data_IF_117936175063
#
_entry.id   IF_117936175063
#
_cell.length_a   1.000
_cell.length_b   1.000
_cell.length_c   1.000
_cell.angle_alpha   90.00
_cell.angle_beta   90.00
_cell.angle_gamma   90.00
#
_symmetry.space_group_name_H-M   'P 1'
#
loop_
_entity.id
_entity.type
_entity.pdbx_description
1 polymer ?
#
# COMPACT_ATOMS: atom_id res chain seq x y z
N UNK A 1 -40.79 13.52 34.78
CA UNK A 1 -41.84 14.29 34.16
C UNK A 1 -41.21 14.66 32.52
N UNK A 2 -41.26 14.02 32.12
CA UNK A 2 -40.84 14.39 30.74
C UNK A 2 -42.30 15.01 29.68
N UNK A 3 -42.77 15.14 28.77
CA UNK A 3 -41.82 14.72 27.71
C UNK A 3 -42.64 16.53 26.25
N UNK A 4 -41.47 15.95 25.38
CA UNK A 4 -42.20 16.13 23.74
C UNK A 4 -41.48 17.43 23.08
N UNK A 5 -41.47 16.94 22.13
CA UNK A 5 -40.73 18.00 21.13
C UNK A 5 -39.81 17.42 19.78
N UNK A 6 -40.51 16.61 19.29
CA UNK A 6 -39.73 15.75 17.72
C UNK A 6 -40.14 16.79 16.65
N UNK A 7 -39.82 17.35 15.62
CA UNK A 7 -40.33 17.97 14.61
C UNK A 7 -39.53 16.86 13.97
N UNK A 8 -40.10 15.88 13.10
CA UNK A 8 -39.93 15.57 12.16
C UNK A 8 -40.41 16.14 10.33
N UNK A 9 -39.79 16.21 9.89
CA UNK A 9 -40.07 16.69 8.31
C UNK A 9 -39.98 15.93 7.50
N UNK A 10 -41.12 14.94 6.95
CA UNK A 10 -41.22 14.43 5.59
C UNK A 10 -40.78 15.24 4.70
N UNK A 11 -39.95 13.77 3.62
CA UNK A 11 -39.73 14.39 2.49
C UNK A 11 -40.32 12.74 1.53
N UNK A 12 -41.35 13.74 0.92
CA UNK A 12 -41.88 12.71 0.03
C UNK A 12 -41.29 11.95 -1.10
N UNK A 13 -41.87 10.62 -1.29
CA UNK A 13 -41.67 9.82 -2.39
C UNK A 13 -42.08 10.64 -3.45
N UNK A 14 -41.53 10.55 -4.98
CA UNK A 14 -41.55 10.57 -5.85
C UNK A 14 -41.28 8.83 -6.23
N UNK A 15 -42.59 8.59 -6.64
CA UNK A 15 -42.94 7.24 -7.54
C UNK A 15 -42.83 7.87 -8.98
N UNK A 16 -41.63 6.79 -9.74
CA UNK A 16 -42.14 6.93 -11.12
C UNK A 16 -42.70 5.62 -11.50
N UNK A 17 -43.59 5.76 -12.40
CA UNK A 17 -44.45 4.52 -12.75
C UNK A 17 -44.06 4.31 -14.47
N UNK A 18 -43.81 3.48 -14.79
CA UNK A 18 -44.05 2.84 -16.56
C UNK A 18 -42.80 2.22 -16.46
N UNK A 19 -42.78 0.75 -17.19
CA UNK A 19 -42.75 -0.31 -18.01
C UNK A 19 -42.07 0.16 -19.54
N UNK A 20 -41.41 -0.60 -20.12
CA UNK A 20 -41.57 -1.63 -21.17
C UNK A 20 -40.11 -2.71 -21.19
N UNK A 21 -40.15 -3.28 -21.03
CA UNK A 21 -39.50 -4.81 -22.17
C UNK A 21 -40.24 -5.02 -23.32
N UNK A 22 -40.25 -5.44 -24.61
CA UNK A 22 -39.08 -6.34 -24.60
C UNK A 22 -37.91 -6.67 -25.91
N UNK A 23 -37.30 -7.01 -26.93
CA UNK A 23 -37.41 -8.40 -26.78
C UNK A 23 -36.25 -9.28 -26.87
N UNK A 24 -36.33 -10.64 -26.56
CA UNK A 24 -35.31 -11.80 -27.18
C UNK A 24 -35.55 -11.91 -28.09
N UNK A 25 -34.22 -11.52 -28.94
CA UNK A 25 -33.82 -12.81 -30.11
C UNK A 25 -32.38 -13.45 -29.75
N UNK A 26 -32.44 -14.59 -29.22
CA UNK A 26 -31.31 -15.52 -30.06
C UNK A 26 -31.57 -16.26 -31.09
N UNK A 27 -30.72 -16.09 -32.09
CA UNK A 27 -30.25 -17.85 -32.26
C UNK A 27 -28.85 -18.28 -32.97
N UNK A 28 -28.64 -18.97 -32.60
CA UNK A 28 -27.61 -20.03 -32.48
C UNK A 28 -26.31 -19.79 -33.79
N UNK A 29 -25.18 -20.62 -33.91
CA UNK A 29 -24.92 -21.96 -34.15
C UNK A 29 -24.22 -22.54 -32.80
N UNK A 30 -24.43 -23.87 -33.32
CA UNK A 30 -23.85 -25.21 -32.63
C UNK A 30 -22.46 -25.50 -33.45
N UNK A 31 -21.28 -25.64 -32.58
CA UNK A 31 -20.61 -26.24 -33.63
C UNK A 31 -20.69 -27.73 -33.42
N UNK A 32 -20.07 -28.71 -34.36
CA UNK A 32 -20.14 -29.94 -34.30
C UNK A 32 -18.44 -30.36 -33.51
N UNK A 33 -18.72 -31.69 -33.24
CA UNK A 33 -17.47 -32.72 -32.79
C UNK A 33 -16.26 -32.78 -33.31
N UNK A 34 -15.66 -33.28 -32.68
CA UNK A 34 -14.21 -33.77 -33.51
C UNK A 34 -13.79 -35.22 -32.04
N UNK A 35 -14.27 -36.15 -32.18
CA UNK A 35 -13.80 -37.27 -31.77
C UNK A 35 -12.08 -37.63 -32.20
N UNK A 36 -11.27 -37.90 -31.54
CA UNK A 36 -10.37 -38.46 -31.31
C UNK A 36 -9.11 -38.95 -30.76
N UNK A 37 -9.08 -40.33 -30.35
CA UNK A 37 -8.94 -41.44 -30.61
C UNK A 37 -7.51 -41.30 -30.08
N UNK A 38 -6.98 -41.93 -28.84
CA UNK A 38 -6.05 -43.36 -28.50
C UNK A 38 -4.61 -43.07 -29.55
N UNK A 39 -3.99 -42.77 -28.32
CA UNK A 39 -2.71 -43.29 -28.93
C UNK A 39 -1.61 -43.88 -27.24
N UNK A 40 -1.46 -44.78 -27.29
CA UNK A 40 -1.04 -45.95 -26.12
C UNK A 40 0.39 -46.10 -26.65
N UNK A 41 1.67 -45.79 -25.75
CA UNK A 41 2.68 -46.31 -25.28
C UNK A 41 3.49 -46.60 -24.07
N UNK A 42 4.39 -47.07 -24.49
CA UNK A 42 5.05 -47.89 -22.78
C UNK A 42 6.01 -47.25 -21.77
N UNK A 43 6.40 -48.20 -21.20
CA UNK A 43 7.35 -47.26 -19.67
C UNK A 43 8.30 -48.16 -20.03
N UNK A 44 9.36 -46.64 -19.86
CA UNK A 44 11.00 -47.30 -19.42
C UNK A 44 11.46 -47.03 -18.37
N UNK A 45 11.88 -48.03 -17.38
CA UNK A 45 12.51 -48.46 -16.63
C UNK A 45 13.93 -47.94 -16.89
N UNK A 46 14.63 -47.19 -15.64
CA UNK A 46 15.92 -46.94 -15.67
C UNK A 46 16.23 -46.60 -14.63
N UNK A 47 17.42 -47.49 -13.78
CA UNK A 47 17.96 -47.78 -12.60
C UNK A 47 18.78 -46.56 -12.26
N UNK A 48 18.65 -46.15 -11.23
CA UNK A 48 19.66 -46.21 -10.11
C UNK A 48 20.87 -45.22 -10.28
N UNK A 49 20.95 -44.65 -9.01
CA UNK A 49 22.45 -44.24 -8.14
C UNK A 49 22.11 -43.88 -6.44
N UNK A 50 22.41 -44.54 -5.41
CA UNK A 50 22.79 -44.55 -4.51
C UNK A 50 24.04 -43.48 -4.84
N UNK A 51 24.18 -42.13 -3.71
CA UNK A 51 25.47 -42.10 -3.32
C UNK A 51 25.05 -41.38 -2.15
N UNK A 52 25.75 -41.86 -0.84
CA UNK A 52 25.93 -41.08 0.68
C UNK A 52 26.76 -40.20 1.01
N UNK A 53 26.59 -39.28 1.68
CA UNK A 53 27.68 -38.86 2.28
C UNK A 53 28.51 -37.10 1.34
N UNK A 54 28.58 -36.26 2.05
CA UNK A 54 29.10 -35.99 3.29
C UNK A 54 28.46 -34.40 4.21
N UNK A 55 28.08 -34.70 5.30
CA UNK A 55 28.03 -33.86 6.65
C UNK A 55 29.62 -33.39 7.11
N UNK A 56 30.12 -32.97 6.97
CA UNK A 56 31.07 -32.17 7.56
C UNK A 56 31.60 -30.68 7.05
N UNK A 57 32.09 -30.19 7.78
CA UNK A 57 32.78 -28.12 7.53
C UNK A 57 31.73 -27.20 7.18
N UNK A 58 31.26 -26.93 7.97
CA UNK A 58 31.18 -25.29 8.21
C UNK A 58 30.88 -25.27 9.82
N UNK A 59 31.63 -25.57 10.70
CA UNK A 59 32.31 -25.12 11.28
C UNK A 59 33.17 -23.54 11.70
N UNK A 60 32.67 -22.25 11.82
CA UNK A 60 32.67 -21.01 12.19
C UNK A 60 32.54 -19.79 12.10
N UNK A 61 32.68 -18.90 13.50
CA UNK A 61 31.91 -17.61 13.50
C UNK A 61 31.02 -17.40 14.28
N UNK A 62 30.00 -17.10 15.29
CA UNK A 62 30.21 -15.82 16.12
C UNK A 62 29.61 -16.38 17.27
N UNK A 63 30.83 -16.55 18.09
CA UNK A 63 30.81 -16.30 19.61
C UNK A 63 31.05 -14.69 20.01
N UNK A 64 30.53 -14.14 20.79
CA UNK A 64 30.65 -12.98 21.65
C UNK A 64 29.93 -11.96 21.35
N UNK A 65 29.02 -11.54 21.98
CA UNK A 65 28.99 -10.45 22.83
C UNK A 65 27.35 -10.28 23.51
N UNK A 66 27.74 -10.93 24.85
CA UNK A 66 26.30 -10.15 25.70
C UNK A 66 27.45 -9.73 26.62
N UNK A 67 26.69 -8.52 27.53
CA UNK A 67 27.16 -7.72 28.58
C UNK A 67 27.16 -6.09 28.39
N UNK A 68 26.58 -5.29 28.84
CA UNK A 68 25.98 -3.73 29.18
C UNK A 68 25.55 -3.30 28.51
N UNK A 69 24.21 -3.04 29.52
CA UNK A 69 23.95 -1.81 30.04
C UNK A 69 22.74 -1.56 30.65
N UNK A 70 22.94 -1.67 32.16
CA UNK A 70 22.39 -1.27 32.99
C UNK A 70 22.36 0.35 33.47
N UNK A 71 21.57 1.10 33.43
CA UNK A 71 21.06 1.89 33.76
C UNK A 71 21.76 3.77 33.37
N UNK A 72 20.29 3.86 33.09
CA UNK A 72 20.02 5.38 33.57
C UNK A 72 18.18 6.15 32.86
N UNK A 73 17.57 6.56 33.84
CA UNK A 73 16.38 7.42 33.14
C UNK A 73 15.47 7.58 33.52
N UNK A 74 14.59 7.41 34.53
CA UNK A 74 13.11 7.91 34.49
C UNK A 74 13.20 9.58 33.27
N UNK A 75 11.86 9.15 32.81
CA UNK A 75 11.45 10.08 32.16
C UNK A 75 9.79 9.83 31.93
N UNK A 76 9.26 11.09 32.17
CA UNK A 76 7.93 11.13 32.41
C UNK A 76 7.13 10.84 31.49
N UNK A 77 5.98 9.80 31.44
CA UNK A 77 4.86 9.12 30.89
C UNK A 77 3.98 10.38 30.94
N UNK A 78 3.26 10.78 29.78
CA UNK A 78 2.32 11.46 29.71
C UNK A 78 1.42 10.30 28.61
N UNK A 79 0.17 10.30 29.46
CA UNK A 79 -0.42 9.02 29.12
C UNK A 79 -1.28 9.70 28.03
N UNK A 80 -1.42 9.66 26.78
CA UNK A 80 -2.38 10.14 25.46
C UNK A 80 -2.63 8.78 25.07
N UNK A 81 -4.01 8.77 24.75
CA UNK A 81 -4.76 7.48 24.40
C UNK A 81 -5.01 6.98 22.90
N UNK A 82 -3.84 6.41 22.43
CA UNK A 82 -4.00 6.09 20.85
C UNK A 82 -3.41 4.46 20.63
N UNK A 83 -4.49 3.41 21.34
CA UNK A 83 -3.99 2.09 20.94
C UNK A 83 -3.84 2.30 19.90
N UNK A 84 -3.54 0.87 19.00
CA UNK A 84 -2.56 0.09 19.41
C UNK A 84 -2.14 -0.52 18.38
N UNK A 85 -0.76 -0.95 17.81
CA UNK A 85 -0.46 -1.99 16.67
C UNK A 85 1.23 -1.84 17.34
N UNK A 86 1.52 -2.88 18.05
CA UNK A 86 3.19 -2.77 18.64
C UNK A 86 3.71 -3.54 16.83
N UNK A 87 4.31 -2.87 15.88
CA UNK A 87 5.08 -3.23 15.60
C UNK A 87 6.30 -2.95 15.98
N UNK A 88 7.23 -4.21 15.99
CA UNK A 88 8.95 -3.81 16.90
C UNK A 88 9.09 -2.71 15.64
N UNK A 89 9.41 -1.63 15.65
CA UNK A 89 10.14 -0.79 15.00
C UNK A 89 11.57 -1.30 15.37
N UNK A 90 12.14 -2.12 14.78
CA UNK A 90 13.88 -2.13 14.07
C UNK A 90 13.94 -0.55 14.14
N UNK A 91 14.72 0.01 15.41
CA UNK A 91 15.44 1.32 15.83
C UNK A 91 16.87 1.41 14.66
N UNK A 92 16.52 1.16 13.36
CA UNK A 92 17.93 1.48 12.55
C UNK A 92 18.08 2.67 12.94
N UNK A 93 19.23 2.99 13.21
CA UNK A 93 20.23 3.75 13.59
C UNK A 93 19.83 5.27 13.16
N UNK A 94 19.19 6.19 13.22
CA UNK A 94 19.05 7.27 11.76
C UNK A 94 20.10 7.63 10.93
N UNK A 95 19.95 7.41 9.92
CA UNK A 95 20.94 7.52 8.65
C UNK A 95 21.62 9.46 9.38
N UNK A 96 22.75 8.99 9.61
CA UNK A 96 23.75 10.11 10.48
C UNK A 96 24.04 11.11 9.06
N UNK A 97 22.67 12.21 8.85
CA UNK A 97 22.46 13.22 8.29
C UNK A 97 23.95 13.94 8.94
N UNK A 98 25.10 13.57 8.29
CA UNK A 98 26.05 14.61 8.19
C UNK A 98 25.78 15.91 7.38
N UNK A 99 24.87 16.66 8.42
CA UNK A 99 24.54 18.08 7.75
C UNK A 99 26.14 18.95 7.79
N UNK A 100 26.49 18.79 6.70
CA UNK A 100 28.08 19.46 6.38
C UNK A 100 27.33 20.82 6.64
N UNK A 101 27.78 21.69 7.60
CA UNK A 101 27.59 22.65 8.10
C UNK A 101 28.83 23.32 6.93
N UNK A 102 28.13 23.83 5.75
CA UNK A 102 28.71 25.10 4.80
C UNK A 102 28.88 26.10 5.62
N UNK A 103 29.56 26.77 6.41
CA UNK A 103 30.14 27.94 6.78
C UNK A 103 30.62 28.42 5.03
N UNK A 104 29.71 28.83 5.12
CA UNK A 104 29.78 30.36 3.66
C UNK A 104 31.21 31.22 4.50
N UNK A 105 31.94 31.10 4.32
CA UNK A 105 33.34 32.07 4.50
C UNK A 105 33.41 33.28 3.88
N UNK A 106 32.68 34.08 4.99
CA UNK A 106 32.59 35.83 4.95
C UNK A 106 33.83 36.08 4.36
N UNK A 107 34.41 35.86 3.12
CA UNK A 107 35.75 36.43 2.79
C UNK A 107 35.78 37.71 2.85
N UNK A 108 36.14 37.81 3.66
CA UNK A 108 36.85 39.65 4.32
C UNK A 108 37.00 40.42 3.46
N UNK A 109 36.60 40.65 1.61
CA UNK A 109 36.61 41.72 0.98
C UNK A 109 37.16 43.35 1.66
N UNK A 110 38.64 43.17 1.00
CA UNK A 110 38.96 44.77 1.59
C UNK A 110 38.34 45.88 1.57
N UNK A 111 37.90 46.46 2.48
CA UNK A 111 37.18 47.86 2.69
C UNK A 111 37.39 48.90 1.71
N UNK A 112 36.79 49.71 0.67
CA UNK A 112 37.20 50.69 -0.13
C UNK A 112 36.86 51.88 0.92
N UNK A 113 37.96 52.41 1.25
CA UNK A 113 38.33 54.12 2.17
C UNK A 113 37.33 54.87 1.18
N UNK A 114 35.88 54.90 1.08
CA UNK A 114 35.20 56.16 0.60
C UNK A 114 35.45 57.50 1.55
N UNK A 115 36.31 58.66 1.57
CA UNK A 115 36.03 59.49 2.48
C UNK A 115 34.53 59.93 2.53
N UNK A 116 33.72 59.69 3.45
CA UNK A 116 32.58 60.21 3.34
C UNK A 116 32.48 61.55 3.95
N UNK A 117 32.42 62.89 3.13
CA UNK A 117 32.27 64.10 3.78
C UNK A 117 30.84 64.00 4.16
N UNK A 118 30.56 64.36 5.83
CA UNK A 118 29.44 64.73 6.43
C UNK A 118 29.20 66.24 6.16
N UNK A 119 28.21 66.08 5.12
CA UNK A 119 26.90 67.48 4.98
C UNK A 119 26.20 67.21 5.75
N UNK A 120 26.59 68.14 6.81
CA UNK A 120 24.78 68.02 7.96
C UNK A 120 23.29 67.82 6.79
N UNK A 121 22.98 66.63 6.74
CA UNK A 121 21.65 66.33 6.35
C UNK A 121 20.38 66.80 6.98
N UNK A 122 19.94 67.89 7.55
CA UNK A 122 18.59 69.11 7.73
C UNK A 122 17.80 67.85 7.90
N UNK A 123 17.96 67.09 9.27
CA UNK A 123 17.09 65.82 9.57
C UNK A 123 15.63 66.32 10.02
N UNK A 124 14.90 65.52 8.62
CA UNK A 124 13.39 66.02 8.70
C UNK A 124 13.34 64.42 9.60
N UNK A 125 12.54 65.04 10.14
CA UNK A 125 11.44 64.22 11.30
C UNK A 125 10.27 63.49 10.23
N UNK A 126 10.28 62.36 10.75
CA UNK A 126 8.97 61.54 9.88
C UNK A 126 7.86 61.77 9.91
N UNK A 127 6.92 62.35 8.52
CA UNK A 127 5.86 63.08 8.67
C UNK A 127 4.46 62.05 9.70
N UNK A 128 3.81 61.71 9.91
CA UNK A 128 2.50 61.10 10.58
C UNK A 128 2.07 60.56 9.20
N UNK A 129 1.79 61.03 7.96
CA UNK A 129 1.00 60.25 7.11
C UNK A 129 2.65 59.35 5.90
N UNK A 130 3.71 59.31 6.53
CA UNK A 130 4.32 58.72 6.05
C UNK A 130 4.51 57.22 6.68
N UNK A 131 4.47 57.62 8.21
CA UNK A 131 4.50 56.38 8.98
C UNK A 131 3.41 55.37 9.07
N UNK A 132 2.15 56.24 8.30
CA UNK A 132 0.55 55.35 8.22
C UNK A 132 0.37 54.48 6.85
N UNK A 133 1.50 55.32 5.80
CA UNK A 133 1.93 54.36 4.80
C UNK A 133 2.52 53.11 4.45
N UNK A 134 3.33 53.33 5.66
CA UNK A 134 4.90 52.39 5.96
C UNK A 134 4.16 51.23 7.22
N UNK A 135 2.92 51.60 7.42
CA UNK A 135 2.29 50.57 8.45
C UNK A 135 1.76 49.73 7.45
N UNK A 136 0.63 50.46 6.52
CA UNK A 136 -0.18 50.02 5.62
C UNK A 136 0.39 49.24 4.69
N UNK A 137 1.59 49.60 3.91
CA UNK A 137 2.32 48.52 3.41
C UNK A 137 2.49 47.47 3.83
N UNK A 138 3.24 47.47 5.60
CA UNK A 138 3.91 46.34 5.98
C UNK A 138 2.47 45.07 6.74
N UNK A 139 1.66 45.45 6.95
CA UNK A 139 0.51 45.17 6.99
C UNK A 139 -0.10 44.36 5.98
N UNK A 140 -0.03 44.71 4.71
CA UNK A 140 -0.36 44.56 3.31
C UNK A 140 1.01 43.11 3.22
N UNK A 141 2.30 43.23 3.14
CA UNK A 141 2.83 42.22 2.74
C UNK A 141 2.98 40.95 4.15
N UNK A 142 2.68 41.26 5.13
CA UNK A 142 2.48 40.36 5.87
C UNK A 142 1.29 39.16 5.94
N UNK A 143 -0.05 40.07 5.03
CA UNK A 143 -1.11 39.36 4.58
C UNK A 143 -0.87 38.25 3.46
N UNK A 144 0.43 38.82 2.37
CA UNK A 144 0.54 37.83 1.68
C UNK A 144 1.22 36.80 1.76
N UNK A 145 2.45 37.19 2.60
CA UNK A 145 3.35 36.01 3.43
C UNK A 145 2.54 34.68 4.03
N UNK A 146 1.33 35.29 4.62
CA UNK A 146 1.03 34.26 5.23
C UNK A 146 -0.22 33.40 4.30
N UNK A 147 -0.59 33.79 3.42
CA UNK A 147 -1.54 33.33 2.43
C UNK A 147 -0.46 32.12 1.78
N UNK A 148 0.61 32.55 1.58
CA UNK A 148 1.61 31.58 0.88
C UNK A 148 2.24 30.48 1.53
N UNK A 149 2.27 30.92 2.94
CA UNK A 149 2.52 29.53 4.05
C UNK A 149 1.47 28.50 4.22
N UNK A 150 0.14 29.05 4.27
CA UNK A 150 -0.91 28.44 4.28
C UNK A 150 -1.27 27.48 3.11
N UNK A 151 -0.91 28.12 1.47
CA UNK A 151 -0.81 27.11 1.01
C UNK A 151 0.44 26.04 0.63
N UNK A 152 1.62 26.97 1.22
CA UNK A 152 2.62 25.68 1.05
C UNK A 152 2.54 24.64 2.06
N UNK A 153 1.90 24.61 3.21
CA UNK A 153 1.23 23.64 4.44
C UNK A 153 0.62 22.50 3.40
N UNK A 154 -0.36 22.75 2.91
CA UNK A 154 -1.98 22.38 2.19
C UNK A 154 -0.86 21.18 1.13
N UNK A 155 0.12 22.17 0.49
CA UNK A 155 0.70 21.18 -0.70
C UNK A 155 1.49 20.55 0.05
N UNK A 156 2.17 20.45 0.91
CA UNK A 156 3.05 19.52 1.73
C UNK A 156 3.04 18.17 2.31
N UNK A 157 1.06 18.71 3.04
CA UNK A 157 0.39 17.63 3.39
C UNK A 157 -0.30 16.58 2.09
N UNK A 158 -0.80 17.18 1.13
CA UNK A 158 -1.28 16.47 0.20
C UNK A 158 0.05 15.63 -0.74
N UNK A 159 1.42 15.60 -0.35
CA UNK A 159 2.03 15.12 -1.46
C UNK A 159 2.84 14.06 -0.94
N UNK A 160 2.73 14.38 0.98
CA UNK A 160 2.88 13.06 1.97
C UNK A 160 1.77 12.03 1.66
N UNK A 161 0.62 12.42 2.08
CA UNK A 161 -0.73 11.62 1.45
C UNK A 161 -0.33 10.34 0.32
N UNK A 162 -0.14 11.72 -1.23
CA UNK A 162 0.43 10.82 -2.22
C UNK A 162 1.60 9.47 -2.07
N UNK A 163 2.50 10.29 -1.64
CA UNK A 163 3.75 9.17 -1.32
C UNK A 163 3.29 8.22 0.04
N UNK A 164 2.52 8.28 1.00
CA UNK A 164 2.08 7.48 1.67
C UNK A 164 1.12 6.27 0.89
N UNK A 165 0.13 6.89 -0.05
CA UNK A 165 -0.36 5.70 -0.98
C UNK A 165 0.21 4.73 -1.47
N UNK A 166 1.32 5.66 -2.50
CA UNK A 166 2.56 4.77 -3.32
C UNK A 166 3.11 3.81 -2.82
N UNK A 167 3.33 4.45 -1.42
CA UNK A 167 4.41 3.46 -1.03
C UNK A 167 3.95 1.79 -0.15
N UNK A 168 2.42 1.96 0.19
CA UNK A 168 1.41 1.18 0.68
C UNK A 168 1.54 0.34 -0.28
N UNK A 169 1.09 0.73 -2.20
CA UNK A 169 0.79 -0.12 -3.08
C UNK A 169 1.63 -0.54 -3.33
N UNK A 170 2.95 -0.69 -3.51
CA UNK A 170 4.20 -1.31 -4.05
C UNK A 170 4.66 -2.05 -3.05
N UNK A 171 4.49 -1.91 -1.40
CA UNK A 171 4.39 -2.41 -0.44
C UNK A 171 3.74 -3.83 -0.63
N UNK A 172 2.41 -4.15 -0.73
CA UNK A 172 1.64 -4.57 -0.69
C UNK A 172 1.40 -5.40 -1.95
N UNK A 173 1.71 -5.33 -3.48
CA UNK A 173 1.74 -5.34 -4.40
C UNK A 173 3.41 -6.63 -4.64
N UNK A 174 4.41 -5.76 -3.90
CA UNK A 174 5.88 -7.04 -3.83
C UNK A 174 5.40 -7.86 -2.79
N UNK A 175 4.35 -8.08 -2.02
CA UNK A 175 4.53 -9.07 -0.47
C UNK A 175 3.24 -10.25 -1.92
N UNK A 176 2.33 -9.84 -2.45
CA UNK A 176 1.54 -10.56 -3.30
C UNK A 176 2.17 -10.86 -4.24
N UNK A 177 3.08 -10.55 -4.86
CA UNK A 177 4.06 -10.88 -6.07
C UNK A 177 4.63 -12.36 -6.28
N UNK A 178 5.60 -11.86 -4.31
CA UNK A 178 6.23 -13.06 -3.96
C UNK A 178 5.60 -14.10 -3.62
N UNK A 179 4.58 -14.23 -3.16
CA UNK A 179 3.44 -15.27 -2.88
C UNK A 179 2.94 -16.12 -3.96
N UNK A 180 2.62 -14.96 -5.00
CA UNK A 180 2.30 -16.05 -6.12
C UNK A 180 3.33 -16.82 -6.92
N UNK A 181 4.39 -16.14 -6.88
CA UNK A 181 5.82 -16.99 -7.79
C UNK A 181 5.93 -18.03 -7.08
N UNK A 182 6.01 -18.25 -5.57
CA UNK A 182 5.71 -19.61 -4.74
C UNK A 182 4.89 -20.81 -5.45
N UNK A 183 3.17 -19.81 -5.91
CA UNK A 183 2.45 -20.66 -6.35
C UNK A 183 3.06 -22.06 -7.16
N UNK A 184 2.01 -23.08 -7.00
CA UNK A 184 1.96 -24.62 -7.85
C UNK A 184 3.57 -25.15 -7.65
N UNK A 185 4.50 -24.77 -6.84
CA UNK A 185 5.60 -25.43 -6.13
C UNK A 185 4.98 -26.71 -5.69
N UNK A 186 5.31 -28.12 -6.46
CA UNK A 186 4.95 -29.57 -6.29
C UNK A 186 5.87 -30.36 -6.64
N UNK A 187 7.05 -30.70 -6.00
CA UNK A 187 7.83 -31.05 -6.15
C UNK A 187 8.04 -33.09 -6.75
N UNK A 188 6.76 -33.13 -5.95
CA UNK A 188 6.59 -34.87 -5.79
C UNK A 188 5.51 -35.14 -7.28
N UNK A 189 4.87 -34.07 -7.32
CA UNK A 189 3.74 -33.90 -8.55
C UNK A 189 2.59 -34.85 -8.30
N UNK A 190 2.18 -34.59 -6.97
CA UNK A 190 0.85 -34.85 -6.57
C UNK A 190 -0.60 -34.18 -7.12
N UNK A 191 0.08 -33.22 -7.99
CA UNK A 191 -1.35 -32.29 -8.69
C UNK A 191 -1.74 -31.10 -7.73
N UNK A 192 -0.81 -30.33 -6.66
CA UNK A 192 -1.44 -29.52 -5.91
C UNK A 192 -1.80 -27.85 -7.39
N UNK A 193 -2.87 -27.69 -7.00
CA UNK A 193 -3.54 -26.60 -7.43
C UNK A 193 -2.81 -25.50 -7.09
N UNK A 194 -2.38 -24.27 -8.32
CA UNK A 194 -1.36 -23.19 -8.03
C UNK A 194 -2.25 -22.37 -7.33
N UNK A 195 -3.47 -21.94 -7.31
CA UNK A 195 -4.25 -21.50 -6.74
C UNK A 195 -5.92 -21.70 -6.94
N UNK A 196 -6.60 -21.22 -5.49
CA UNK A 196 -7.95 -21.20 -5.96
C UNK A 196 -8.64 -19.69 -6.42
N UNK A 197 -9.71 -19.79 -6.65
CA UNK A 197 -10.32 -18.60 -7.38
C UNK A 197 -11.66 -17.70 -5.62
N UNK A 198 -11.72 -17.09 -5.31
CA UNK A 198 -12.48 -16.95 -4.65
C UNK A 198 -14.29 -17.91 -4.48
N UNK A 199 -13.96 -18.05 -3.22
CA UNK A 199 -15.39 -19.47 -3.72
C UNK A 199 -16.65 -18.49 -3.24
N UNK A 200 -16.76 -17.57 -3.23
CA UNK A 200 -18.33 -16.43 -3.60
C UNK A 200 -17.89 -14.94 -3.72
N UNK A 201 -17.66 -15.22 -5.36
CA UNK A 201 -17.83 -13.85 -5.91
C UNK A 201 -18.76 -12.93 -5.70
N UNK A 202 -19.71 -13.17 -4.93
CA UNK A 202 -20.63 -12.42 -4.86
C UNK A 202 -21.01 -11.50 -3.61
N UNK A 203 -19.83 -11.45 -2.64
CA UNK A 203 -19.98 -11.04 -1.58
C UNK A 203 -18.87 -9.60 -1.65
N UNK A 204 -18.77 -8.59 -0.87
CA UNK A 204 -17.56 -7.31 -0.89
C UNK A 204 -16.03 -7.90 -0.16
N UNK A 205 -15.77 -9.23 -0.70
CA UNK A 205 -14.46 -9.90 0.29
C UNK A 205 -14.06 -10.36 -0.77
N UNK A 206 -13.18 -10.40 -1.76
CA UNK A 206 -12.27 -10.64 -3.10
C UNK A 206 -11.24 -11.31 -2.54
N UNK A 207 -10.94 -12.54 -2.41
CA UNK A 207 -9.95 -13.33 -1.87
C UNK A 207 -9.50 -13.98 -3.11
N UNK A 208 -8.42 -14.64 -2.68
CA UNK A 208 -7.72 -15.90 -3.65
C UNK A 208 -6.31 -16.59 -2.46
N UNK A 209 -6.65 -17.92 -3.04
CA UNK A 209 -5.85 -19.11 -1.80
C UNK A 209 -4.55 -19.64 -2.89
N UNK A 210 -3.46 -19.79 -2.34
CA UNK A 210 -2.21 -19.78 -3.12
C UNK A 210 -1.95 -20.91 -2.57
N UNK A 211 -1.49 -22.02 -2.90
CA UNK A 211 -1.00 -22.94 -2.80
C UNK A 211 0.44 -23.70 -2.69
N UNK A 212 1.51 -23.62 -2.22
CA UNK A 212 2.62 -24.60 -2.33
C UNK A 212 3.54 -25.75 -1.56
N UNK A 213 3.82 -26.78 -2.00
CA UNK A 213 4.82 -27.89 -1.11
C UNK A 213 5.89 -27.11 -0.77
N UNK A 214 5.98 -26.41 0.27
CA UNK A 214 7.20 -25.68 0.50
C UNK A 214 8.44 -26.88 0.77
N UNK A 215 7.85 -27.77 1.75
CA UNK A 215 8.78 -28.96 2.47
C UNK A 215 8.95 -30.06 1.96
N UNK A 216 8.05 -30.61 0.69
CA UNK A 216 8.14 -31.55 -0.11
C UNK A 216 7.46 -32.57 0.22
N UNK A 217 6.53 -32.85 0.99
CA UNK A 217 6.24 -34.11 2.24
C UNK A 217 4.80 -34.31 0.85
N UNK A 218 4.39 -33.57 0.35
CA UNK A 218 3.04 -33.48 -0.82
C UNK A 218 1.44 -32.84 -0.42
N UNK A 219 1.89 -32.34 0.88
CA UNK A 219 0.44 -31.65 1.36
C UNK A 219 1.06 -30.17 0.97
N UNK A 220 -0.42 -29.33 1.60
CA UNK A 220 -0.09 -28.09 1.68
C UNK A 220 -0.81 -27.44 3.00
N UNK A 221 -0.60 -28.05 4.15
CA UNK A 221 -1.04 -28.14 5.37
C UNK A 221 -0.21 -27.19 6.23
N UNK A 222 1.10 -27.27 5.56
CA UNK A 222 2.35 -26.60 7.01
C UNK A 222 1.49 -25.12 6.67
N UNK A 223 2.77 -24.70 7.51
CA UNK A 223 2.49 -23.12 7.77
C UNK A 223 3.36 -22.25 6.79
N UNK A 224 2.73 -21.31 5.80
CA UNK A 224 3.01 -20.76 4.68
C UNK A 224 3.04 -21.82 3.34
N UNK A 225 2.56 -22.81 3.25
CA UNK A 225 2.47 -23.73 2.12
C UNK A 225 1.12 -23.49 1.40
N UNK A 226 -0.28 -22.79 2.36
CA UNK A 226 -1.67 -22.09 2.21
C UNK A 226 -1.49 -20.60 2.80
N UNK A 227 -1.53 -20.07 1.70
CA UNK A 227 -1.75 -18.55 1.93
C UNK A 227 -3.11 -17.87 1.47
N UNK A 228 -3.97 -17.27 1.96
CA UNK A 228 -5.37 -16.83 1.65
C UNK A 228 -4.67 -15.03 1.50
N UNK A 229 -4.96 -14.23 0.38
CA UNK A 229 -5.22 -12.91 0.57
C UNK A 229 -6.33 -12.88 0.03
N UNK A 230 -6.81 -11.70 0.72
CA UNK A 230 -8.03 -11.50 0.88
C UNK A 230 -8.50 -9.37 1.17
N UNK A 231 -9.20 -8.74 0.27
CA UNK A 231 -9.61 -7.72 0.45
C UNK A 231 -10.49 -7.79 1.43
N UNK A 232 -11.02 -6.82 2.40
CA UNK A 232 -12.00 -6.32 3.11
C UNK A 232 -12.31 -5.45 3.37
N UNK A 233 -12.87 -4.67 2.77
CA UNK A 233 -13.70 -3.04 3.04
C UNK A 233 -12.56 -2.50 2.74
N UNK A 234 -12.28 -1.64 3.30
CA UNK A 234 -10.59 -1.04 3.44
C UNK A 234 -9.05 -1.22 3.42
N UNK A 235 -9.65 -2.88 3.62
CA UNK A 235 -8.33 -3.54 4.08
C UNK A 235 -7.81 -4.63 3.36
N UNK A 236 -6.37 -4.82 3.03
CA UNK A 236 -5.76 -6.11 2.25
C UNK A 236 -5.08 -6.32 3.31
N UNK A 237 -5.92 -7.69 3.72
CA UNK A 237 -5.25 -8.81 4.73
C UNK A 237 -4.74 -10.35 3.77
N UNK A 238 -3.99 -11.03 4.92
CA UNK A 238 -3.67 -12.33 4.59
C UNK A 238 -3.51 -13.70 5.64
N UNK A 239 -3.27 -14.03 5.81
CA UNK A 239 -3.00 -15.73 6.55
C UNK A 239 -2.14 -16.78 5.55
N UNK A 240 -1.05 -16.84 6.49
CA UNK A 240 -0.38 -17.79 6.07
C UNK A 240 -0.42 -19.37 6.83
N UNK A 241 -1.43 -19.72 7.16
CA UNK A 241 -2.19 -21.11 7.63
C UNK A 241 -3.23 -21.43 6.89
N UNK A 242 -3.27 -23.08 6.97
CA UNK A 242 -3.96 -23.43 6.38
C UNK A 242 -5.50 -24.15 7.38
N UNK A 243 -5.12 -23.18 8.66
CA UNK A 243 -6.30 -23.20 9.42
C UNK A 243 -6.61 -22.26 9.30
N UNK A 244 -8.64 -22.38 9.19
CA UNK A 244 -9.30 -21.22 8.62
C UNK A 244 -9.40 -20.69 10.06
N UNK A 245 -9.92 -21.18 11.16
CA UNK A 245 -9.80 -19.93 12.48
C UNK A 245 -8.34 -18.98 12.94
N UNK A 246 -7.45 -19.15 12.06
CA UNK A 246 -5.81 -18.32 12.25
C UNK A 246 -6.60 -16.86 11.65
N UNK A 247 -6.23 -15.96 12.59
CA UNK A 247 -6.51 -14.80 12.72
C UNK A 247 -5.95 -14.03 10.99
N UNK A 248 -6.49 -13.65 10.16
CA UNK A 248 -6.04 -12.58 9.41
C UNK A 248 -4.81 -11.40 9.82
N UNK A 249 -4.00 -11.56 9.41
CA UNK A 249 -2.50 -9.77 9.32
C UNK A 249 -2.73 -9.31 8.62
N UNK A 250 -3.04 -7.92 8.58
CA UNK A 250 -3.00 -6.90 7.62
C UNK A 250 -2.16 -6.57 6.97
N UNK A 251 -2.06 -6.46 6.02
CA UNK A 251 -0.62 -6.42 4.72
C UNK A 251 -0.91 -4.29 3.81
N UNK A 252 -1.82 -4.29 4.56
CA UNK A 252 -2.52 -2.95 4.13
C UNK A 252 -3.44 -2.16 4.43
N UNK A 253 -3.80 -0.51 4.97
CA UNK A 253 -4.87 -0.27 5.39
C UNK A 253 -4.82 0.66 3.51
N UNK A 254 -6.30 1.75 3.86
CA UNK A 254 -6.88 2.32 2.69
C UNK A 254 -6.71 1.69 1.49
N UNK A 255 -6.74 0.32 1.62
CA UNK A 255 -6.81 -0.02 -0.27
C UNK A 255 -8.31 -0.78 -0.74
N UNK A 256 -8.24 -0.22 -2.08
CA UNK A 256 -10.32 -0.24 -2.56
C UNK A 256 -9.96 -0.58 -4.05
N UNK A 257 -10.95 -0.85 -3.80
CA UNK A 257 -11.20 -2.26 -5.57
C UNK A 257 -11.70 -1.08 -6.23
N UNK A 258 -11.85 0.26 -6.35
CA UNK A 258 -12.45 1.40 -6.92
C UNK A 258 -11.13 1.97 -7.70
N UNK A 259 -10.74 1.31 -8.65
CA UNK A 259 -9.50 1.67 -9.54
C UNK A 259 -9.57 3.27 -10.11
N UNK A 260 -10.74 3.84 -10.49
CA UNK A 260 -10.85 4.84 -11.57
C UNK A 260 -11.69 5.82 -9.93
N UNK A 261 -12.37 5.58 -9.60
CA UNK A 261 -13.05 6.83 -8.46
C UNK A 261 -14.69 6.88 -8.70
N UNK A 262 -15.40 6.08 -9.59
CA UNK A 262 -16.84 6.13 -9.60
C UNK A 262 -17.43 5.38 -8.93
N UNK A 263 -17.16 4.27 -7.79
CA UNK A 263 -18.00 3.71 -7.10
C UNK A 263 -18.41 2.71 -7.46
N UNK A 264 -17.75 1.85 -8.56
CA UNK A 264 -18.09 0.21 -8.51
C UNK A 264 -16.78 -0.51 -8.70
N UNK A 265 -16.98 -1.55 -7.63
CA UNK A 265 -15.41 -2.25 -7.51
C UNK A 265 -15.33 -3.29 -8.61
N UNK A 266 -14.17 -3.47 -8.63
CA UNK A 266 -13.43 -3.60 -9.81
C UNK A 266 -12.69 -4.99 -8.94
N UNK A 267 -12.22 -6.75 -9.98
CA UNK A 267 -11.72 -7.23 -9.32
C UNK A 267 -10.22 -7.01 -8.97
N UNK A 268 -9.85 -7.28 -8.00
CA UNK A 268 -8.31 -7.14 -7.95
C UNK A 268 -7.77 -8.47 -8.20
N UNK A 269 -8.12 -9.04 -7.99
CA UNK A 269 -7.36 -10.78 -8.63
C UNK A 269 -7.78 -11.24 -9.67
N UNK A 270 -7.09 -11.16 -11.31
CA UNK A 270 -7.88 -11.90 -12.55
C UNK A 270 -6.90 -12.32 -12.95
N UNK A 271 -8.04 -13.70 -12.80
CA UNK A 271 -7.53 -15.30 -13.55
C UNK A 271 -7.36 -15.16 -15.32
N UNK A 272 -6.20 -16.09 -15.52
CA UNK A 272 -5.97 -15.92 -17.09
C UNK A 272 -5.62 -17.36 -17.35
N UNK A 273 -6.14 -18.00 -18.18
CA UNK A 273 -7.29 -18.48 -18.31
C UNK A 273 -8.07 -18.59 -16.83
N UNK A 274 -9.69 -18.65 -16.86
CA UNK A 274 -10.50 -18.78 -15.29
C UNK A 274 -10.11 -20.34 -14.75
N UNK A 275 -10.31 -20.93 -16.02
CA UNK A 275 -10.16 -22.81 -15.44
C UNK A 275 -8.74 -23.74 -15.08
N UNK A 276 -8.02 -22.96 -15.32
CA UNK A 276 -6.24 -23.23 -14.96
C UNK A 276 -5.72 -21.92 -15.20
N UNK A 277 -5.59 -21.17 -14.86
CA UNK A 277 -4.58 -19.96 -14.36
C UNK A 277 -3.57 -20.09 -15.00
N UNK A 278 -2.68 -19.81 -15.71
CA UNK A 278 -1.13 -19.73 -16.06
C UNK A 278 -0.68 -18.50 -15.40
N UNK A 279 -1.57 -17.03 -15.91
CA UNK A 279 -1.12 -16.07 -14.96
C UNK A 279 -1.90 -15.48 -14.36
N UNK A 280 -2.03 -14.68 -13.62
CA UNK A 280 -2.95 -13.53 -12.79
C UNK A 280 -2.81 -12.31 -13.09
N UNK A 281 -3.49 -11.49 -12.92
CA UNK A 281 -3.21 -10.44 -13.38
C UNK A 281 -3.89 -9.69 -11.52
N UNK A 282 -2.75 -8.79 -11.09
CA UNK A 282 -3.21 -8.25 -9.53
C UNK A 282 -3.33 -6.77 -10.19
N UNK A 283 -4.48 -5.71 -9.30
CA UNK A 283 -4.82 -4.66 -9.09
C UNK A 283 -4.83 -4.16 -8.24
N UNK A 284 -3.99 -3.58 -7.58
CA UNK A 284 -4.23 -2.98 -5.96
C UNK A 284 -4.10 -1.40 -6.03
N UNK A 285 -5.12 -0.96 -5.86
CA UNK A 285 -5.12 0.43 -5.89
C UNK A 285 -5.30 1.06 -4.45
N UNK A 286 -4.47 1.95 -3.60
CA UNK A 286 -4.15 2.71 -2.51
C UNK A 286 -4.61 4.01 -2.42
N UNK A 287 -5.68 4.45 -1.41
CA UNK A 287 -5.82 5.45 -1.54
C UNK A 287 -5.36 6.45 0.08
N UNK A 288 -5.52 7.66 -0.09
CA UNK A 288 -4.69 8.58 0.71
C UNK A 288 -5.81 8.35 2.26
N UNK A 289 -5.37 8.26 3.30
CA UNK A 289 -6.65 8.30 4.61
C UNK A 289 -7.31 9.30 4.47
N UNK A 290 -7.08 10.55 4.12
CA UNK A 290 -7.97 11.62 4.28
C UNK A 290 -8.15 12.65 2.63
N UNK A 291 -9.26 13.09 2.32
CA UNK A 291 -9.55 13.34 1.17
C UNK A 291 -8.49 15.17 1.30
N UNK A 292 -8.32 15.30 -0.08
CA UNK A 292 -7.19 16.28 -0.25
C UNK A 292 -8.29 17.55 0.04
N UNK A 293 -7.43 18.31 0.66
CA UNK A 293 -8.13 19.44 1.01
C UNK A 293 -8.43 20.61 0.09
N UNK A 294 -7.81 20.70 -0.90
CA UNK A 294 -7.84 21.20 -2.14
C UNK A 294 -8.81 20.47 -2.59
N UNK A 295 -9.22 19.37 -3.21
CA UNK A 295 -10.27 19.00 -3.98
C UNK A 295 -11.30 18.01 -3.82
N UNK A 296 -11.41 18.15 -2.47
CA UNK A 296 -12.07 17.09 -1.67
C UNK A 296 -12.28 15.82 -1.84
N UNK A 297 -11.05 15.09 -3.01
CA UNK A 297 -11.25 13.95 -3.20
C UNK A 297 -10.58 13.22 -2.50
N UNK A 298 -10.34 11.66 -2.49
CA UNK A 298 -8.82 10.83 -2.42
C UNK A 298 -7.89 10.51 -3.37
N UNK A 299 -7.08 10.85 -3.06
CA UNK A 299 -5.94 10.62 -3.67
C UNK A 299 -5.85 9.09 -4.47
N UNK A 300 -5.64 8.30 -5.09
CA UNK A 300 -5.73 7.12 -5.66
C UNK A 300 -4.15 7.08 -6.42
N UNK A 301 -3.50 5.44 -6.06
CA UNK A 301 -2.52 5.27 -6.96
C UNK A 301 -2.69 3.86 -6.99
N UNK A 302 -2.90 3.07 -8.63
CA UNK A 302 -2.93 1.74 -8.96
C UNK A 302 -1.56 1.23 -9.27
N UNK A 303 -1.31 0.15 -9.09
CA UNK A 303 -0.70 -1.07 -9.32
C UNK A 303 -1.29 -1.88 -10.25
N UNK A 304 -0.87 -2.29 -11.34
CA UNK A 304 -1.67 -3.68 -11.94
C UNK A 304 -0.14 -4.50 -11.96
N UNK A 305 -0.20 -5.53 -11.92
CA UNK A 305 1.00 -6.52 -12.47
C UNK A 305 0.42 -7.92 -12.52
N UNK A 306 1.35 -8.55 -13.80
CA UNK A 306 0.66 -9.13 -14.33
C UNK A 306 2.04 -10.40 -14.03
N UNK A 307 1.30 -11.52 -13.22
CA UNK A 307 2.49 -12.78 -12.68
C UNK A 307 2.19 -14.31 -13.36
N UNK A 308 3.12 -14.46 -13.95
CA UNK A 308 3.21 -16.04 -14.46
C UNK A 308 3.23 -17.01 -13.16
N UNK A 309 2.48 -17.81 -13.19
CA UNK A 309 2.39 -18.95 -12.23
C UNK A 309 3.79 -19.80 -12.62
N UNK A 310 4.21 -20.68 -11.38
CA UNK A 310 5.43 -21.53 -11.62
C UNK A 310 4.72 -22.75 -12.16
N UNK A 311 3.74 -23.73 -11.80
CA UNK A 311 2.80 -24.97 -12.75
C UNK A 311 2.43 -24.83 -14.06
N UNK A 312 2.82 -23.32 -14.81
CA UNK A 312 2.50 -23.54 -16.24
C UNK A 312 4.11 -23.03 -17.27
N UNK A 313 5.34 -23.41 -16.47
CA UNK A 313 6.65 -23.36 -17.26
C UNK A 313 7.45 -24.94 -17.17
#
# INVERSE_FOLDING_TARGET
MAPCGCGGRNRLEEAVPGTRRPASISPYPSRPGASGSASSGPPGSTTGRSRRSSSADRVASVREHVRNARDTGSSLVLTGPCAGTNFPVERGSPPETRYRVIVLGTRAGAAPTASARSACSGERGFTLVEMLIGLTLVLLLMSSVSLLVIEGSRLNRSTQMAIAAQATARNCSSVIVQTLRTAGWDPLGVGIPSVLPDPDPTDDVEQIEVFADLDEDGSTVSEGERVTIRHSGDRLEWRRSADPDAPFETLGVNITNDSDGDGTSEPMFVLNPPSNPETITVTITARSPSPDPRTGRYERYTVSTEVVLRNSL
#
